data_IF_579746526540
#
_entry.id   IF_579746526540
#
_cell.length_a   1.000
_cell.length_b   1.000
_cell.length_c   1.000
_cell.angle_alpha   90.00
_cell.angle_beta   90.00
_cell.angle_gamma   90.00
#
_symmetry.space_group_name_H-M   'P 1'
#
loop_
_entity.id
_entity.type
_entity.pdbx_description
1 polymer ?
#
# COMPACT_ATOMS: atom_id res chain seq x y z
N UNK A 1 -5.11 2.47 -3.97
CA UNK A 1 -4.24 2.87 -2.83
C UNK A 1 -5.29 3.51 -1.64
N UNK A 2 -5.32 4.51 -1.63
CA UNK A 2 -5.78 6.14 -0.65
C UNK A 2 -7.42 5.41 -0.56
N UNK A 3 -8.49 5.46 -1.33
CA UNK A 3 -9.97 4.35 -1.74
C UNK A 3 -9.75 3.26 -1.40
N UNK A 4 -8.82 2.45 -1.32
CA UNK A 4 -8.86 0.77 -1.38
C UNK A 4 -9.01 0.58 0.41
N UNK A 5 -7.61 1.58 0.73
CA UNK A 5 -7.53 1.43 2.01
C UNK A 5 -8.50 1.67 3.06
N UNK A 6 -9.17 2.73 2.81
CA UNK A 6 -9.88 3.58 3.31
C UNK A 6 -11.48 2.61 3.21
N UNK A 7 -12.08 2.02 2.55
CA UNK A 7 -12.81 1.02 2.07
C UNK A 7 -12.28 -0.53 2.70
N UNK A 8 -11.35 -1.10 2.63
CA UNK A 8 -10.72 -2.11 3.45
C UNK A 8 -10.58 -1.84 4.77
N UNK A 9 -10.33 -1.08 5.04
CA UNK A 9 -9.51 -1.33 7.02
C UNK A 9 -10.32 0.11 7.87
N UNK A 10 -10.52 0.89 7.48
CA UNK A 10 -11.62 2.35 7.64
C UNK A 10 -10.94 3.53 8.19
N UNK A 11 -9.18 3.14 7.42
CA UNK A 11 -8.12 4.37 7.73
C UNK A 11 -8.21 4.97 6.27
N UNK A 12 -8.34 6.61 6.53
CA UNK A 12 -8.13 7.44 5.36
C UNK A 12 -6.87 8.44 5.58
N UNK A 13 -6.15 8.44 4.77
CA UNK A 13 -4.66 9.06 4.09
C UNK A 13 -5.54 10.51 3.47
N UNK A 14 -6.16 11.33 4.38
CA UNK A 14 -6.61 12.66 3.92
C UNK A 14 -6.55 13.60 4.44
N UNK A 15 -6.14 15.04 3.56
CA UNK A 15 -6.17 16.34 4.44
C UNK A 15 -7.22 17.27 3.30
N UNK A 16 -7.27 18.46 4.13
CA UNK A 16 -8.71 19.20 3.42
C UNK A 16 -7.89 19.79 2.27
N UNK A 17 -9.40 19.30 1.30
CA UNK A 17 -9.41 19.51 -0.07
C UNK A 17 -10.68 18.93 -0.34
N UNK A 18 -11.12 19.64 -1.98
CA UNK A 18 -11.59 19.59 -3.08
C UNK A 18 -11.73 18.57 -4.12
N UNK A 19 -12.26 17.37 -3.72
CA UNK A 19 -11.83 16.15 -5.25
C UNK A 19 -13.07 16.47 -6.09
N UNK A 20 -13.78 17.54 -6.37
CA UNK A 20 -14.67 17.97 -7.27
C UNK A 20 -15.78 16.15 -7.54
N UNK A 21 -16.55 16.73 -8.65
CA UNK A 21 -17.22 15.33 -8.84
C UNK A 21 -16.59 13.87 -9.19
N UNK A 22 -16.83 13.25 -8.07
CA UNK A 22 -16.33 11.73 -9.07
C UNK A 22 -16.60 10.94 -9.60
N UNK A 23 -17.81 10.70 -8.96
CA UNK A 23 -18.86 9.66 -9.41
C UNK A 23 -18.31 8.22 -8.69
N UNK A 24 -17.74 7.92 -7.68
CA UNK A 24 -17.52 6.95 -6.76
C UNK A 24 -18.02 7.29 -5.60
N UNK A 25 -18.80 6.05 -5.15
CA UNK A 25 -19.13 6.28 -3.78
C UNK A 25 -18.34 6.30 -2.86
N UNK A 26 -17.39 5.74 -2.59
CA UNK A 26 -16.52 6.30 -1.23
C UNK A 26 -15.69 7.81 -1.50
N UNK A 27 -15.18 7.81 -3.22
CA UNK A 27 -14.76 8.92 -3.17
C UNK A 27 -15.84 9.97 -2.91
N UNK A 28 -16.99 10.22 -2.95
CA UNK A 28 -18.00 11.20 -2.83
C UNK A 28 -18.15 11.15 -1.20
N UNK A 29 -17.81 9.86 -0.38
CA UNK A 29 -18.00 10.40 1.24
C UNK A 29 -16.94 11.04 1.25
N UNK A 30 -15.63 11.04 0.94
CA UNK A 30 -14.22 11.72 1.40
C UNK A 30 -14.38 12.72 1.30
N UNK A 31 -14.62 13.28 -0.28
CA UNK A 31 -15.66 15.04 -0.63
C UNK A 31 -16.26 15.57 0.39
N UNK A 32 -17.48 14.47 1.35
CA UNK A 32 -18.49 15.01 2.13
C UNK A 32 -17.37 15.51 2.82
N UNK A 33 -16.77 14.74 3.49
CA UNK A 33 -16.03 15.19 4.75
C UNK A 33 -15.07 16.37 4.28
N UNK A 34 -14.77 17.33 3.22
CA UNK A 34 -14.15 18.16 2.99
C UNK A 34 -12.60 17.73 2.89
N UNK A 35 -12.69 16.40 2.25
CA UNK A 35 -11.28 15.43 2.15
C UNK A 35 -10.63 15.10 0.79
N UNK A 36 -9.57 15.69 0.40
CA UNK A 36 -8.75 14.63 -0.63
C UNK A 36 -7.48 13.93 0.04
N UNK A 37 -7.51 12.86 -0.86
CA UNK A 37 -6.21 12.16 -0.66
C UNK A 37 -4.47 13.18 -0.37
N UNK A 38 -3.90 12.27 0.62
CA UNK A 38 -2.94 13.35 1.10
C UNK A 38 -1.67 12.55 0.42
N UNK A 39 -1.24 13.00 -0.79
CA UNK A 39 -0.23 12.26 -1.43
C UNK A 39 1.24 13.17 -0.67
N UNK A 40 1.29 14.13 -0.20
CA UNK A 40 2.88 14.14 0.11
C UNK A 40 2.92 13.77 1.41
N UNK A 41 2.34 12.71 2.15
CA UNK A 41 2.68 11.69 3.20
C UNK A 41 1.99 10.32 2.67
N UNK A 42 2.20 10.48 1.61
CA UNK A 42 2.67 8.73 0.44
C UNK A 42 3.88 8.89 0.47
N UNK A 43 4.47 8.04 0.88
CA UNK A 43 5.63 7.25 0.44
C UNK A 43 5.83 6.01 -0.41
N UNK A 44 6.44 6.20 -1.37
CA UNK A 44 6.76 4.93 -2.22
C UNK A 44 7.87 3.87 -1.82
N UNK A 45 7.36 2.14 -2.08
CA UNK A 45 7.86 1.35 -1.56
C UNK A 45 8.76 0.46 -2.40
N UNK A 46 7.59 0.30 -3.94
CA UNK A 46 8.18 -0.46 -5.12
C UNK A 46 7.51 -0.46 -6.05
N UNK A 47 7.91 -1.59 -7.23
CA UNK A 47 6.94 -1.88 -7.86
C UNK A 47 6.84 -3.32 -8.13
N UNK A 48 5.70 -4.20 -8.01
CA UNK A 48 5.92 -5.72 -8.56
C UNK A 48 4.78 -5.77 -9.52
N UNK A 49 5.34 -6.84 -10.52
CA UNK A 49 4.45 -7.67 -10.95
C UNK A 49 4.34 -9.15 -11.27
N UNK A 50 2.98 -9.96 -10.99
CA UNK A 50 3.40 -11.32 -10.47
C UNK A 50 3.35 -11.77 -12.26
N UNK A 51 3.69 -12.88 -11.98
CA UNK A 51 4.41 -14.07 -13.03
C UNK A 51 3.38 -14.10 -14.23
N UNK A 52 3.85 -14.21 -15.54
CA UNK A 52 2.76 -14.13 -16.79
C UNK A 52 1.84 -15.62 -17.02
N UNK A 53 2.72 -16.67 -16.11
CA UNK A 53 1.99 -17.39 -16.00
C UNK A 53 0.86 -17.79 -14.95
N UNK A 54 0.91 -17.06 -14.10
CA UNK A 54 -0.57 -16.92 -13.03
C UNK A 54 -1.60 -16.48 -14.04
N UNK A 55 -3.18 -16.86 -13.53
CA UNK A 55 -4.17 -16.78 -14.44
C UNK A 55 -4.74 -15.67 -13.89
N UNK A 56 -4.15 -15.06 -12.53
CA UNK A 56 -5.24 -13.39 -12.31
C UNK A 56 -3.11 -12.59 -11.78
N UNK A 57 -3.22 -11.90 -12.72
CA UNK A 57 -2.20 -10.97 -12.73
C UNK A 57 -2.08 -9.51 -11.92
N UNK A 58 -1.26 -9.28 -11.12
CA UNK A 58 -1.53 -7.93 -10.56
C UNK A 58 0.21 -6.59 -11.36
N UNK A 59 0.01 -5.80 -11.65
CA UNK A 59 0.77 -5.27 -11.88
C UNK A 59 0.62 -3.50 -10.47
N UNK A 60 1.82 -3.89 -9.67
CA UNK A 60 1.30 -3.12 -8.24
C UNK A 60 1.87 -2.00 -7.88
N UNK A 61 1.85 -0.76 -7.67
CA UNK A 61 3.06 -0.12 -6.64
C UNK A 61 2.70 -0.16 -5.00
N UNK A 62 3.04 -0.54 -4.23
CA UNK A 62 3.17 -0.19 -3.01
C UNK A 62 3.78 1.12 -2.60
N UNK A 63 2.80 1.07 -1.56
CA UNK A 63 3.46 2.51 -0.69
C UNK A 63 2.42 2.60 1.21
N UNK A 64 3.67 3.57 1.64
CA UNK A 64 3.45 3.11 3.19
C UNK A 64 3.12 4.46 3.61
N UNK A 65 2.44 4.54 4.82
CA UNK A 65 2.20 6.12 5.70
C UNK A 65 2.36 6.17 6.96
N UNK A 66 2.22 6.78 7.59
CA UNK A 66 2.49 6.74 9.41
C UNK A 66 1.00 6.73 9.83
N UNK A 67 0.50 6.06 10.21
CA UNK A 67 -0.61 5.92 11.00
C UNK A 67 -1.01 7.12 11.53
N UNK A 68 -0.48 7.95 12.14
CA UNK A 68 -0.46 9.27 13.28
C UNK A 68 -0.59 10.62 11.81
N UNK A 69 -0.82 10.07 10.74
CA UNK A 69 -0.83 10.94 9.21
C UNK A 69 -2.14 10.58 8.78
N UNK A 70 -3.12 9.52 9.37
CA UNK A 70 -4.23 9.05 8.73
C UNK A 70 -5.24 8.78 9.71
N UNK A 71 -6.58 9.38 9.46
CA UNK A 71 -7.38 9.76 10.48
C UNK A 71 -8.68 7.84 10.28
N UNK A 72 -9.36 7.73 11.01
CA UNK A 72 -10.17 6.55 10.85
C UNK A 72 -10.05 5.90 12.18
N UNK A 73 -10.48 4.57 12.47
CA UNK A 73 -10.83 3.37 13.22
C UNK A 73 -10.78 2.16 12.93
N UNK A 74 -9.79 1.63 13.25
CA UNK A 74 -9.81 -0.17 12.32
C UNK A 74 -10.86 -0.67 11.94
N UNK A 75 -11.82 -0.53 10.96
CA UNK A 75 -12.98 -1.49 9.96
C UNK A 75 -13.15 -0.58 9.10
N UNK A 76 -13.22 -2.17 8.46
CA UNK A 76 -13.54 -1.79 6.82
C UNK A 76 -14.79 -2.15 6.37
N UNK A 77 -15.13 -2.75 5.35
CA UNK A 77 -16.51 -2.99 4.44
C UNK A 77 -17.09 -4.66 5.18
N UNK A 78 -15.81 -4.93 5.55
CA UNK A 78 -15.90 -6.58 6.32
C UNK A 78 -15.42 -7.23 5.04
N UNK A 79 -15.03 -6.98 4.10
CA UNK A 79 -14.32 -8.15 3.18
C UNK A 79 -13.08 -8.68 3.61
N UNK A 80 -12.38 -7.81 4.47
CA UNK A 80 -11.32 -8.54 5.33
C UNK A 80 -11.55 -9.02 6.58
N UNK A 81 -11.65 -10.01 6.92
CA UNK A 81 -11.38 -10.77 8.46
C UNK A 81 -9.84 -10.18 9.18
N UNK A 82 -10.34 -10.46 10.41
CA UNK A 82 -9.07 -10.46 11.60
C UNK A 82 -8.13 -9.12 11.32
N UNK A 83 -8.70 -8.24 11.08
CA UNK A 83 -7.84 -7.09 10.40
C UNK A 83 -7.07 -6.79 11.87
N UNK A 84 -5.68 -6.26 12.08
CA UNK A 84 -5.19 -5.81 12.83
C UNK A 84 -3.41 -5.51 13.04
N UNK A 85 -3.05 -4.65 13.45
CA UNK A 85 -1.65 -4.20 13.40
C UNK A 85 -0.60 -4.87 13.40
N UNK A 86 0.17 -5.72 12.82
CA UNK A 86 1.39 -6.36 13.28
C UNK A 86 3.04 -5.92 12.92
N UNK A 87 3.54 -6.57 13.53
CA UNK A 87 5.02 -6.14 13.35
C UNK A 87 5.19 -6.33 11.82
N UNK A 88 6.11 -5.40 10.90
CA UNK A 88 6.85 -6.36 10.00
C UNK A 88 6.92 -7.66 9.95
N UNK A 89 8.23 -8.18 10.62
CA UNK A 89 8.39 -9.54 11.27
C UNK A 89 7.16 -10.46 11.62
N UNK A 90 6.30 -10.33 12.20
CA UNK A 90 5.37 -10.82 12.73
C UNK A 90 4.27 -11.37 11.41
N UNK A 91 4.65 -9.84 10.90
CA UNK A 91 3.73 -9.96 9.54
C UNK A 91 3.87 -11.15 7.95
N UNK A 92 5.26 -10.94 8.22
CA UNK A 92 6.53 -12.38 7.39
C UNK A 92 5.96 -13.74 7.86
N UNK A 93 5.12 -13.87 8.89
CA UNK A 93 5.13 -15.18 9.57
C UNK A 93 4.00 -15.75 8.67
N UNK A 94 2.73 -14.77 8.02
CA UNK A 94 1.90 -15.08 7.70
C UNK A 94 2.08 -15.38 6.39
N UNK A 95 1.05 -16.12 5.69
CA UNK A 95 1.23 -16.79 4.23
C UNK A 95 0.88 -15.56 3.57
N UNK A 96 1.64 -15.13 2.36
CA UNK A 96 1.53 -14.07 1.43
C UNK A 96 2.08 -14.57 0.21
N UNK A 97 1.58 -13.71 -1.00
CA UNK A 97 2.44 -13.90 -2.46
C UNK A 97 4.03 -13.18 -2.58
N UNK A 98 4.77 -13.79 -3.30
CA UNK A 98 6.47 -13.11 -2.51
C UNK A 98 6.44 -11.75 -3.07
N UNK A 99 5.85 -10.95 -3.76
CA UNK A 99 5.93 -10.23 -4.21
C UNK A 99 5.58 -9.20 -2.58
N UNK A 100 4.62 -9.17 -2.52
CA UNK A 100 4.09 -8.55 -1.29
C UNK A 100 5.29 -8.98 0.39
N UNK A 101 5.82 -10.19 0.18
CA UNK A 101 6.88 -10.51 1.27
C UNK A 101 8.30 -9.72 0.52
N UNK A 102 8.57 -9.81 -0.70
CA UNK A 102 9.68 -8.97 -0.75
C UNK A 102 9.45 -7.30 -0.30
N UNK A 103 8.22 -6.56 -0.60
CA UNK A 103 7.70 -5.14 -0.38
C UNK A 103 7.88 -5.21 0.98
N UNK A 104 7.64 -6.19 1.95
CA UNK A 104 7.75 -5.67 3.54
C UNK A 104 9.32 -5.89 3.95
N UNK A 105 10.09 -6.94 3.54
CA UNK A 105 11.56 -7.03 3.38
C UNK A 105 12.30 -5.20 3.17
N UNK A 106 11.90 -5.17 2.00
CA UNK A 106 12.43 -3.48 1.99
C UNK A 106 11.99 -2.54 3.00
N UNK A 107 11.21 -3.17 3.35
CA UNK A 107 10.12 -2.03 4.47
C UNK A 107 11.41 -2.05 5.88
N UNK A 108 11.61 -3.45 6.34
CA UNK A 108 12.38 -3.80 7.43
C UNK A 108 13.96 -3.11 7.20
N UNK A 109 14.40 -3.38 5.74
CA UNK A 109 15.79 -2.42 5.52
C UNK A 109 15.66 -1.06 5.88
N UNK A 110 14.69 -0.49 5.11
CA UNK A 110 14.31 0.95 5.58
C UNK A 110 14.29 1.54 7.08
N UNK A 111 13.65 0.67 7.66
CA UNK A 111 13.73 0.68 8.98
C UNK A 111 15.05 0.79 9.59
N UNK A 112 15.91 0.08 9.00
CA UNK A 112 17.47 0.41 9.75
C UNK A 112 18.12 1.67 9.64
N UNK A 113 17.44 2.28 8.43
CA UNK A 113 17.96 3.47 8.01
C UNK A 113 16.75 5.07 8.45
N UNK A 114 16.16 4.54 9.41
CA UNK A 114 15.18 5.89 9.86
C UNK A 114 14.35 6.50 8.92
N UNK A 115 13.88 4.99 7.88
CA UNK A 115 13.24 5.36 6.62
C UNK A 115 13.64 6.42 6.19
N UNK A 116 14.83 7.10 5.78
CA UNK A 116 15.55 7.71 5.09
C UNK A 116 15.16 7.51 3.38
N UNK A 117 15.27 8.66 2.81
CA UNK A 117 14.37 8.56 1.41
C UNK A 117 15.49 7.49 0.37
N UNK A 118 15.28 6.69 -0.08
CA UNK A 118 16.30 5.33 -1.27
C UNK A 118 16.67 6.99 -2.39
N UNK A 119 17.51 6.25 -2.54
CA UNK A 119 18.13 6.90 -3.73
C UNK A 119 18.28 5.93 -5.48
N UNK A 120 16.89 4.60 -4.79
CA UNK A 120 16.73 3.96 -6.01
C UNK A 120 15.67 2.99 -5.19
N UNK A 121 14.56 2.23 -6.06
CA UNK A 121 13.44 2.06 -5.71
C UNK A 121 13.30 0.69 -6.05
N UNK A 122 13.52 -0.26 -5.27
CA UNK A 122 13.33 -2.27 -5.92
C UNK A 122 11.88 -1.89 -6.87
N UNK A 123 12.00 -2.59 -7.96
CA UNK A 123 11.13 -3.35 -8.52
C UNK A 123 11.58 -5.02 -8.81
N UNK A 124 10.44 -5.67 -8.85
CA UNK A 124 10.54 -6.62 -8.56
C UNK A 124 9.19 -7.64 -9.77
N UNK A 125 9.73 -8.87 -10.61
CA UNK A 125 9.02 -9.47 -11.26
C UNK A 125 10.01 -10.58 -11.59
N UNK A 126 8.91 -11.22 -12.91
CA UNK A 126 9.56 -12.60 -13.71
C UNK A 126 10.60 -12.28 -14.89
N UNK A 127 11.41 -13.14 -15.26
CA UNK A 127 11.60 -12.99 -16.89
C UNK A 127 12.51 -14.39 -16.92
N UNK A 128 11.80 -15.40 -17.68
CA UNK A 128 11.45 -16.92 -17.85
C UNK A 128 11.41 -17.81 -17.11
N UNK A 129 10.35 -17.34 -16.35
CA UNK A 129 9.87 -18.09 -14.73
C UNK A 129 10.89 -17.96 -13.99
N UNK A 130 11.83 -16.71 -13.95
CA UNK A 130 12.69 -16.83 -12.71
C UNK A 130 12.25 -15.38 -12.45
N UNK A 131 12.63 -15.54 -10.78
CA UNK A 131 12.66 -13.75 -10.25
C UNK A 131 13.53 -13.30 -10.51
N UNK A 132 13.14 -11.80 -10.37
CA UNK A 132 14.30 -10.89 -11.32
C UNK A 132 13.75 -9.61 -10.78
N UNK A 133 15.08 -8.59 -10.40
CA UNK A 133 14.92 -8.15 -9.31
C UNK A 133 15.88 -6.63 -9.93
N UNK A 134 15.31 -5.34 -9.67
CA UNK A 134 16.02 -4.20 -10.16
C UNK A 134 15.98 -3.18 -9.53
N UNK A 135 17.10 -2.75 -9.15
CA UNK A 135 17.10 -0.92 -8.44
C UNK A 135 17.23 -0.11 -8.99
N UNK A 136 16.11 1.31 -9.24
CA UNK A 136 16.33 2.13 -9.92
C UNK A 136 15.73 3.42 -9.46
#
# INVERSE_FOLDING_TARGET
>A
AVREAYEETGFLLGASGDLGETGNESWDEIRSMNLAPNLEKMHYVGHAITPASKAVRFNARFFYTWVHEMSGTLGGSGELSDLAFLSLRDALSLPMVDVTEFMLEEMILREQTDFATPTTYPFFGYRKGRQYQRYT
#
